data_IF_502916751950
#
_entry.id   IF_502916751950
#
_cell.length_a   1.000
_cell.length_b   1.000
_cell.length_c   1.000
_cell.angle_alpha   90.00
_cell.angle_beta   90.00
_cell.angle_gamma   90.00
#
_symmetry.space_group_name_H-M   'P 1'
#
loop_
_entity.id
_entity.type
_entity.pdbx_description
1 polymer ?
#
# COMPACT_ATOMS: atom_id res chain seq x y z
N UNK A 1 13.66 -40.34 -2.11
CA UNK A 1 11.83 -39.51 -1.75
C UNK A 1 12.58 -39.07 0.23
N UNK A 2 12.82 -37.59 -0.29
CA UNK A 2 13.28 -36.61 1.59
C UNK A 2 11.76 -35.95 1.94
N UNK A 3 12.04 -36.45 3.48
CA UNK A 3 11.28 -36.43 4.36
C UNK A 3 10.69 -35.17 4.00
N UNK A 4 9.55 -34.48 3.15
CA UNK A 4 9.16 -33.45 3.50
C UNK A 4 8.33 -32.78 4.42
N UNK A 5 8.78 -31.85 4.84
CA UNK A 5 7.86 -30.77 6.03
C UNK A 5 7.29 -30.11 5.72
N UNK A 6 5.71 -30.17 6.44
CA UNK A 6 4.67 -29.50 6.53
C UNK A 6 3.60 -30.45 5.53
N UNK A 7 2.65 -30.46 6.56
CA UNK A 7 1.40 -31.59 6.18
C UNK A 7 0.56 -30.57 4.94
N UNK A 8 -0.07 -31.29 4.22
CA UNK A 8 -0.61 -30.28 2.82
C UNK A 8 -2.10 -30.38 3.77
N UNK A 9 -2.84 -30.44 4.85
CA UNK A 9 -3.66 -30.53 5.43
C UNK A 9 -4.13 -29.24 5.97
N UNK A 10 -2.95 -28.43 6.02
CA UNK A 10 -2.79 -26.91 6.13
C UNK A 10 -3.23 -25.89 5.06
N UNK A 11 -2.79 -26.35 3.97
CA UNK A 11 -2.36 -25.31 2.51
C UNK A 11 -3.92 -24.86 2.43
N UNK A 12 -3.95 -23.60 1.86
CA UNK A 12 -4.79 -22.93 2.05
C UNK A 12 -5.61 -22.28 3.43
N UNK A 13 -5.62 -22.93 4.48
CA UNK A 13 -6.39 -22.56 5.46
C UNK A 13 -6.68 -21.06 5.92
N UNK A 14 -5.13 -20.01 5.82
CA UNK A 14 -5.62 -18.77 6.10
C UNK A 14 -6.29 -17.68 4.83
N UNK A 15 -6.21 -17.92 3.59
CA UNK A 15 -7.03 -17.34 2.39
C UNK A 15 -8.35 -17.81 2.55
N UNK A 16 -8.67 -19.53 2.83
CA UNK A 16 -10.45 -20.25 2.91
C UNK A 16 -10.87 -18.81 4.43
N UNK A 17 -10.25 -18.55 4.87
CA UNK A 17 -10.56 -18.14 6.29
C UNK A 17 -11.01 -16.69 6.47
N UNK A 18 -9.86 -16.18 5.74
CA UNK A 18 -10.30 -14.18 5.49
C UNK A 18 -11.39 -13.71 4.98
N UNK A 19 -11.92 -13.14 4.97
CA UNK A 19 -13.13 -12.68 4.42
C UNK A 19 -12.64 -12.29 2.75
N UNK A 20 -13.56 -12.18 1.99
CA UNK A 20 -13.39 -12.36 0.99
C UNK A 20 -13.70 -10.81 0.79
N UNK A 21 -13.22 -9.45 0.75
CA UNK A 21 -13.59 -7.80 0.17
C UNK A 21 -13.44 -7.88 -1.04
N UNK A 22 -14.34 -6.97 -1.34
CA UNK A 22 -14.40 -6.47 -2.68
C UNK A 22 -13.74 -5.42 -2.65
N UNK A 23 -13.14 -5.10 -3.86
CA UNK A 23 -11.78 -3.82 -4.10
C UNK A 23 -13.59 -2.69 -4.52
N UNK A 24 -13.35 -2.05 -4.21
CA UNK A 24 -13.84 -0.35 -4.06
C UNK A 24 -13.46 0.54 -5.55
N UNK A 25 -14.47 1.03 -6.08
CA UNK A 25 -14.27 1.65 -7.51
C UNK A 25 -13.22 2.38 -6.76
N UNK A 26 -12.25 3.53 -8.12
CA UNK A 26 -11.44 4.59 -7.59
C UNK A 26 -11.51 5.26 -9.10
N UNK A 27 -11.62 6.39 -8.97
CA UNK A 27 -11.21 6.77 -9.91
C UNK A 27 -9.83 6.30 -10.50
N UNK A 28 -10.01 6.69 -12.10
CA UNK A 28 -8.29 6.13 -12.69
C UNK A 28 -7.41 6.82 -12.06
N UNK A 29 -6.30 6.51 -11.41
CA UNK A 29 -4.80 7.49 -11.19
C UNK A 29 -4.33 8.41 -12.48
N UNK A 30 -4.13 9.62 -12.66
CA UNK A 30 -3.08 10.32 -13.28
C UNK A 30 -1.85 9.09 -13.93
N UNK A 31 -1.56 8.88 -14.98
CA UNK A 31 -0.41 8.33 -15.13
C UNK A 31 0.66 9.42 -16.10
N UNK A 32 1.55 8.77 -16.54
CA UNK A 32 3.04 9.53 -17.88
C UNK A 32 3.44 11.42 -16.81
N UNK A 33 3.29 11.98 -17.14
CA UNK A 33 3.76 13.61 -17.41
C UNK A 33 3.19 13.99 -16.05
N UNK A 34 1.59 13.91 -16.27
CA UNK A 34 0.65 14.21 -15.27
C UNK A 34 0.89 13.76 -13.76
N UNK A 35 1.54 12.77 -13.73
CA UNK A 35 1.71 12.18 -12.43
C UNK A 35 2.99 12.46 -11.83
N UNK A 36 4.16 12.83 -12.76
CA UNK A 36 5.74 13.23 -12.43
C UNK A 36 4.81 14.64 -11.20
N UNK A 37 4.31 15.39 -12.10
CA UNK A 37 3.90 16.78 -11.64
C UNK A 37 3.14 17.00 -10.81
N UNK A 38 2.18 15.84 -10.49
CA UNK A 38 1.33 15.82 -8.96
C UNK A 38 2.52 15.37 -7.95
N UNK A 39 3.04 14.59 -8.00
CA UNK A 39 4.22 13.78 -7.02
C UNK A 39 5.16 14.88 -7.06
N UNK A 40 5.67 15.85 -8.16
CA UNK A 40 6.51 16.89 -7.42
C UNK A 40 6.21 18.15 -6.54
N UNK A 41 4.29 18.36 -7.16
CA UNK A 41 3.27 19.39 -6.19
C UNK A 41 3.71 18.66 -4.76
N UNK A 42 3.71 17.57 -4.67
CA UNK A 42 3.08 16.91 -3.13
C UNK A 42 4.20 16.73 -2.44
N UNK A 43 5.49 16.80 -3.20
CA UNK A 43 6.99 16.66 -2.05
C UNK A 43 7.48 17.34 -2.06
N UNK A 44 7.73 18.77 -2.86
CA UNK A 44 8.52 19.75 -2.25
C UNK A 44 7.39 21.20 -2.29
N UNK A 45 6.39 21.50 -3.22
CA UNK A 45 5.92 22.70 -2.89
C UNK A 45 4.64 22.58 -1.78
N UNK A 46 4.18 21.29 -1.90
CA UNK A 46 3.56 21.30 -0.59
C UNK A 46 3.65 21.28 1.06
N UNK A 47 4.78 21.12 0.86
CA UNK A 47 5.51 20.56 2.03
C UNK A 47 5.83 21.88 2.74
N UNK A 48 5.17 21.62 4.21
CA UNK A 48 5.69 22.63 5.42
C UNK A 48 6.55 23.01 5.58
N UNK A 49 7.81 23.68 5.23
CA UNK A 49 8.91 23.73 5.84
C UNK A 49 9.02 24.58 7.33
N UNK A 50 8.19 24.95 7.95
CA UNK A 50 8.31 24.66 9.65
C UNK A 50 8.04 23.98 10.20
N UNK A 51 7.92 22.87 9.36
CA UNK A 51 7.27 21.38 10.51
C UNK A 51 8.49 20.87 11.06
N UNK A 52 8.84 20.97 12.40
CA UNK A 52 8.93 20.78 13.49
C UNK A 52 9.89 19.12 13.18
N UNK A 53 8.60 18.70 12.70
CA UNK A 53 9.74 17.37 12.13
C UNK A 53 8.80 16.72 10.62
N UNK A 54 9.76 16.47 10.05
CA UNK A 54 9.61 15.65 8.59
C UNK A 54 8.25 14.38 8.45
N UNK A 55 7.23 14.88 8.22
CA UNK A 55 6.06 13.77 8.20
C UNK A 55 6.43 12.92 7.10
N UNK A 56 6.54 11.70 7.51
CA UNK A 56 6.38 10.43 5.93
C UNK A 56 5.22 10.68 5.02
N UNK A 57 5.35 9.82 3.89
CA UNK A 57 3.84 10.01 2.80
C UNK A 57 2.44 8.71 3.45
N UNK A 58 2.68 8.23 4.08
CA UNK A 58 2.12 7.51 4.89
C UNK A 58 2.21 7.19 6.12
N UNK A 59 2.17 8.13 6.97
CA UNK A 59 1.83 8.71 8.56
C UNK A 59 0.78 8.76 8.56
N UNK A 60 0.22 7.26 9.54
CA UNK A 60 -0.66 7.02 10.21
C UNK A 60 -0.96 7.73 11.62
N UNK A 61 -1.30 8.49 12.05
CA UNK A 61 -1.68 9.15 13.60
C UNK A 61 -2.61 7.98 14.13
N UNK A 62 -2.55 7.55 15.38
CA UNK A 62 -3.61 7.29 15.87
C UNK A 62 -4.64 7.19 16.11
#
# INVERSE_FOLDING_TARGET
MGKVHGSLAQAGKVRSNTPKVEKMEKPKPVRGRARIRKLYNKRFLAVNPDAKRKVGPNSQSQ
#
